data_IF_941955553222
#
_entry.id   IF_941955553222
#
_cell.length_a   1.000
_cell.length_b   1.000
_cell.length_c   1.000
_cell.angle_alpha   90.00
_cell.angle_beta   90.00
_cell.angle_gamma   90.00
#
_symmetry.space_group_name_H-M   'P 1'
#
loop_
_entity.id
_entity.type
_entity.pdbx_description
1 polymer ?
#
# COMPACT_ATOMS: atom_id res chain seq x y z
N UNK A 1 -13.03 2.24 -8.06
CA UNK A 1 -12.68 3.67 -9.14
C UNK A 1 -13.53 3.47 -10.59
N UNK A 2 -13.95 4.42 -10.82
CA UNK A 2 -14.87 3.63 -12.23
C UNK A 2 -14.38 4.52 -13.74
N UNK A 3 -14.06 4.58 -14.87
CA UNK A 3 -13.74 5.50 -16.19
C UNK A 3 -14.83 4.86 -17.01
N UNK A 4 -15.64 5.83 -17.56
CA UNK A 4 -16.71 6.10 -18.31
C UNK A 4 -15.91 6.46 -19.77
N UNK A 5 -16.21 5.57 -20.57
CA UNK A 5 -15.75 6.24 -21.85
C UNK A 5 -16.96 6.18 -22.91
N UNK A 6 -16.85 6.21 -24.58
CA UNK A 6 -17.95 5.41 -25.34
C UNK A 6 -18.42 4.49 -25.42
N UNK A 7 -17.66 3.40 -24.79
CA UNK A 7 -17.78 1.89 -24.92
C UNK A 7 -18.57 1.23 -23.51
N UNK A 8 -18.35 2.19 -22.70
CA UNK A 8 -19.29 1.65 -21.33
C UNK A 8 -18.12 1.84 -20.13
N UNK A 9 -18.35 1.02 -19.26
CA UNK A 9 -17.64 1.27 -18.19
C UNK A 9 -16.42 0.21 -17.62
N UNK A 10 -15.12 1.15 -17.41
CA UNK A 10 -14.17 0.01 -16.60
C UNK A 10 -14.42 0.53 -15.31
N UNK A 11 -14.24 -0.57 -14.45
CA UNK A 11 -14.27 -0.41 -12.82
C UNK A 11 -13.36 -1.11 -12.09
N UNK A 12 -12.38 -0.67 -11.73
CA UNK A 12 -11.02 -0.87 -10.89
C UNK A 12 -11.57 -1.17 -9.39
N UNK A 13 -11.43 -2.16 -8.82
CA UNK A 13 -11.61 -2.71 -7.46
C UNK A 13 -10.98 -2.13 -6.50
N UNK A 14 -10.95 -2.10 -5.85
CA UNK A 14 -10.37 -2.20 -4.20
C UNK A 14 -9.08 -3.32 -4.09
N UNK A 15 -9.29 -4.37 -4.41
CA UNK A 15 -8.54 -5.66 -4.51
C UNK A 15 -7.43 -5.01 -5.48
N UNK A 16 -7.58 -4.23 -6.31
CA UNK A 16 -6.29 -4.23 -7.47
C UNK A 16 -5.53 -2.49 -6.92
N UNK A 17 -6.31 -2.15 -5.80
CA UNK A 17 -4.87 -1.36 -5.14
C UNK A 17 -4.03 -1.79 -3.96
N UNK A 18 -5.11 -2.59 -3.67
CA UNK A 18 -4.26 -3.49 -2.40
C UNK A 18 -3.02 -4.40 -2.93
N UNK A 19 -3.44 -4.99 -4.02
CA UNK A 19 -2.47 -5.84 -4.67
C UNK A 19 -1.17 -4.80 -5.72
N UNK A 20 -1.33 -3.66 -5.94
CA UNK A 20 -0.41 -2.61 -6.19
C UNK A 20 0.29 -2.19 -5.05
N UNK A 21 0.00 -2.40 -3.80
CA UNK A 21 0.65 -1.54 -2.07
C UNK A 21 1.10 -2.61 -2.38
N UNK A 22 0.79 -4.03 -2.12
CA UNK A 22 1.69 -5.35 -2.11
C UNK A 22 3.11 -5.41 -2.46
N UNK A 23 2.94 -5.26 -4.18
CA UNK A 23 4.15 -5.34 -5.28
C UNK A 23 4.73 -4.48 -4.91
N UNK A 24 4.49 -3.15 -4.65
CA UNK A 24 5.59 -1.68 -3.44
C UNK A 24 6.11 -2.28 -2.31
N UNK A 25 5.44 -2.69 -1.15
CA UNK A 25 5.83 -2.78 0.17
C UNK A 25 6.90 -3.97 -0.25
N UNK A 26 6.73 -5.19 -1.12
CA UNK A 26 8.05 -6.28 -1.35
C UNK A 26 8.92 -5.82 -1.48
N UNK A 27 8.99 -4.48 -2.66
CA UNK A 27 10.06 -3.60 -2.85
C UNK A 27 10.90 -3.32 -2.58
N UNK A 28 10.75 -3.34 -1.26
CA UNK A 28 11.25 -1.91 -0.27
C UNK A 28 11.71 -2.89 0.81
N UNK A 29 12.99 -2.60 0.59
CA UNK A 29 14.28 -3.42 1.58
C UNK A 29 13.69 -2.80 3.10
N UNK A 30 13.94 -4.07 3.88
CA UNK A 30 13.79 -4.08 5.76
C UNK A 30 12.12 -3.63 6.09
N UNK A 31 11.34 -3.27 5.36
CA UNK A 31 9.92 -3.32 5.33
C UNK A 31 8.95 -4.06 4.88
N UNK A 32 8.26 -4.80 5.83
CA UNK A 32 7.13 -5.96 5.24
C UNK A 32 5.85 -5.82 6.22
N UNK A 33 4.84 -6.20 5.75
CA UNK A 33 3.63 -6.35 6.26
C UNK A 33 3.60 -7.37 7.39
N UNK A 34 2.59 -6.69 8.60
CA UNK A 34 2.75 -7.46 9.94
C UNK A 34 2.38 -9.04 9.62
N UNK A 35 2.59 -10.08 9.93
CA UNK A 35 2.34 -11.23 9.77
C UNK A 35 1.40 -11.67 11.31
N UNK A 36 0.09 -11.86 11.21
CA UNK A 36 -0.33 -12.36 12.34
C UNK A 36 -1.23 -13.23 12.04
N UNK A 37 -2.24 -14.51 13.19
CA UNK A 37 -3.46 -15.30 12.90
C UNK A 37 -3.92 -14.67 11.63
N UNK A 38 -4.33 -13.78 11.93
CA UNK A 38 -5.82 -13.67 11.24
C UNK A 38 -5.57 -13.62 9.53
N UNK A 39 -3.93 -13.34 8.95
CA UNK A 39 -3.92 -13.51 7.60
C UNK A 39 -4.26 -15.02 7.25
N UNK A 40 -4.04 -15.88 8.62
CA UNK A 40 -4.49 -17.44 7.79
C UNK A 40 -5.77 -17.64 7.56
N UNK A 41 -6.86 -16.89 8.33
CA UNK A 41 -8.43 -17.04 8.53
C UNK A 41 -8.46 -15.98 7.32
N UNK A 42 -7.89 -15.38 6.40
CA UNK A 42 -8.73 -14.51 5.90
C UNK A 42 -8.72 -12.92 5.66
N UNK A 43 -8.52 -12.96 6.88
CA UNK A 43 -9.13 -11.29 7.66
C UNK A 43 -7.55 -10.99 7.55
N UNK A 44 -7.43 -9.61 6.46
CA UNK A 44 -6.60 -9.25 5.68
C UNK A 44 -6.51 -7.21 6.26
N UNK A 45 -6.40 -7.04 7.23
CA UNK A 45 -6.81 -5.60 7.59
C UNK A 45 -5.29 -4.95 7.31
N UNK A 46 -4.36 -5.31 6.59
CA UNK A 46 -3.16 -4.01 6.42
C UNK A 46 -3.37 -3.06 5.39
N UNK A 47 -4.19 -3.53 4.70
CA UNK A 47 -3.96 -2.27 3.42
C UNK A 47 -5.57 -1.61 3.37
N UNK A 48 -6.12 -1.07 3.75
CA UNK A 48 -7.32 -0.22 3.16
C UNK A 48 -7.54 0.69 2.70
N UNK A 49 -8.09 0.61 1.25
CA UNK A 49 -8.63 1.32 0.16
C UNK A 49 -10.32 2.41 0.60
N UNK A 50 -9.97 3.05 0.44
CA UNK A 50 -11.33 3.92 0.70
C UNK A 50 -10.93 5.06 -0.56
N UNK A 51 -12.60 5.73 -0.79
CA UNK A 51 -12.37 6.51 -1.90
C UNK A 51 -13.13 8.17 -1.00
N UNK A 52 -12.06 9.07 -1.42
CA UNK A 52 -12.42 10.72 -0.86
C UNK A 52 -11.70 10.99 -1.54
N UNK A 53 -13.33 12.46 -1.87
CA UNK A 53 -13.08 13.43 -2.94
C UNK A 53 -12.53 12.72 -4.30
N UNK A 54 -13.13 11.62 -4.79
CA UNK A 54 -12.77 10.88 -6.04
C UNK A 54 -11.76 10.25 -6.44
N UNK A 55 -10.75 10.01 -5.17
CA UNK A 55 -9.14 9.99 -5.06
C UNK A 55 -9.40 8.24 -4.63
N UNK A 56 -8.35 7.81 -4.66
CA UNK A 56 -7.86 6.39 -4.16
C UNK A 56 -7.37 7.03 -2.33
N UNK A 57 -7.66 6.36 -1.29
CA UNK A 57 -7.13 6.49 -0.15
C UNK A 57 -6.38 5.36 0.22
N UNK A 58 -5.18 5.00 0.61
CA UNK A 58 -4.67 3.93 0.54
C UNK A 58 -4.07 4.34 1.71
N UNK A 59 -4.35 3.32 3.00
CA UNK A 59 -3.69 3.08 4.15
C UNK A 59 -3.01 1.90 4.18
N UNK A 60 -1.58 1.69 4.70
CA UNK A 60 -0.68 0.47 4.64
C UNK A 60 -0.24 0.11 5.80
N UNK A 61 -0.21 -0.64 6.87
CA UNK A 61 0.36 -0.85 7.88
C UNK A 61 1.45 -1.95 7.91
N UNK A 62 2.62 -1.40 8.25
CA UNK A 62 3.93 -2.37 8.23
C UNK A 62 4.90 -2.39 9.31
N UNK A 63 5.93 -2.99 9.35
CA UNK A 63 6.73 -3.42 10.12
C UNK A 63 8.28 -2.85 9.41
N UNK A 64 9.10 -2.46 10.03
CA UNK A 64 10.49 -1.70 9.35
C UNK A 64 11.22 -2.22 10.34
N UNK A 65 12.77 -2.73 9.93
CA UNK A 65 14.04 -3.20 10.75
C UNK A 65 14.45 -2.22 11.42
N UNK A 66 14.76 -2.48 13.23
CA UNK A 66 15.38 -1.73 13.50
C UNK A 66 17.06 -1.09 13.12
N UNK A 67 16.94 0.46 13.12
CA UNK A 67 18.37 0.83 12.56
C UNK A 67 17.95 1.55 11.68
N UNK A 68 16.73 1.43 10.85
CA UNK A 68 16.48 2.34 9.42
C UNK A 68 15.75 3.22 9.71
N UNK A 69 15.94 4.23 8.59
CA UNK A 69 15.05 5.58 8.76
C UNK A 69 13.70 5.20 8.99
N UNK A 70 12.85 5.35 9.49
CA UNK A 70 11.37 4.93 9.11
C UNK A 70 10.82 5.98 8.30
N UNK A 71 10.67 7.54 8.66
CA UNK A 71 10.31 8.29 7.68
C UNK A 71 11.03 7.99 6.18
N UNK A 72 12.00 7.86 5.91
CA UNK A 72 12.51 7.51 4.83
C UNK A 72 12.06 6.27 4.26
N UNK A 73 11.93 4.90 5.22
CA UNK A 73 11.46 3.89 4.41
C UNK A 73 9.54 4.51 3.72
N UNK A 74 9.31 4.98 4.60
CA UNK A 74 7.50 5.41 4.47
C UNK A 74 7.55 6.09 2.97
N UNK A 75 7.99 7.03 2.79
CA UNK A 75 8.75 8.01 1.46
C UNK A 75 8.70 6.78 0.24
N UNK A 76 9.58 6.04 0.50
CA UNK A 76 9.82 5.12 -0.63
C UNK A 76 8.71 4.22 -0.58
N UNK A 77 7.84 3.23 0.28
CA UNK A 77 6.45 3.09 0.08
C UNK A 77 5.48 4.51 -0.51
N UNK A 78 5.75 5.07 -0.31
CA UNK A 78 4.61 6.30 -1.15
C UNK A 78 5.06 5.96 -2.52
N UNK A 79 6.20 6.77 -2.61
CA UNK A 79 6.55 6.98 -4.02
C UNK A 79 6.40 5.77 -4.83
N UNK A 80 7.08 4.32 -4.27
CA UNK A 80 6.49 3.16 -5.48
C UNK A 80 5.58 2.89 -5.46
N UNK A 81 4.18 3.14 -4.31
CA UNK A 81 2.95 2.54 -5.15
C UNK A 81 2.26 3.93 -5.67
N UNK A 82 2.72 5.00 -5.73
CA UNK A 82 2.44 6.21 -6.68
C UNK A 82 2.54 6.27 -7.95
N UNK A 83 4.29 5.40 -8.52
CA UNK A 83 4.60 5.17 -9.26
C UNK A 83 4.13 4.40 -10.52
N UNK A 84 3.37 3.15 -9.45
CA UNK A 84 2.84 2.28 -10.04
C UNK A 84 1.57 3.06 -10.55
N UNK A 85 0.87 3.23 -9.58
CA UNK A 85 -1.00 4.36 -10.07
C UNK A 85 -1.01 4.86 -10.94
N UNK A 86 0.63 5.93 -11.13
CA UNK A 86 0.75 7.02 -12.36
C UNK A 86 1.05 6.34 -13.54
N UNK A 87 1.53 5.09 -13.56
CA UNK A 87 1.98 3.70 -14.75
C UNK A 87 0.56 3.18 -14.98
N UNK A 88 -0.39 3.12 -14.03
CA UNK A 88 -1.39 1.82 -14.82
C UNK A 88 -2.60 2.66 -14.93
N UNK A 89 -2.48 3.72 -14.36
CA UNK A 89 -4.12 4.58 -14.39
C UNK A 89 -3.95 6.21 -14.69
N UNK A 90 -3.27 6.37 -16.10
CA UNK A 90 -2.62 7.50 -16.53
C UNK A 90 -2.71 8.93 -15.34
N UNK A 91 -1.72 8.59 -14.55
CA UNK A 91 -1.62 9.98 -13.87
C UNK A 91 -2.44 10.28 -12.78
N UNK A 92 -3.15 8.68 -12.11
CA UNK A 92 -4.05 8.90 -11.26
C UNK A 92 -3.52 9.42 -9.72
N UNK A 93 -4.13 10.39 -9.55
CA UNK A 93 -3.78 11.11 -7.94
C UNK A 93 -4.55 10.32 -6.78
N UNK A 94 -3.90 10.17 -6.25
CA UNK A 94 -4.16 8.61 -4.77
C UNK A 94 -3.01 9.87 -3.26
N UNK A 95 -3.91 9.20 -2.31
CA UNK A 95 -3.52 9.56 -1.22
C UNK A 95 -3.03 8.31 -0.46
N UNK A 96 -1.58 8.43 0.21
CA UNK A 96 -1.36 6.94 0.32
C UNK A 96 -0.17 7.38 1.82
N UNK A 97 -0.94 6.57 2.37
CA UNK A 97 -0.82 6.74 4.24
C UNK A 97 0.25 5.34 4.71
N UNK A 98 1.41 5.65 5.15
CA UNK A 98 2.04 4.28 5.83
C UNK A 98 2.46 4.62 7.33
N UNK A 99 1.27 3.30 7.88
CA UNK A 99 1.59 3.53 9.60
C UNK A 99 2.64 2.36 9.79
N UNK A 100 3.47 2.98 10.63
CA UNK A 100 4.88 1.74 10.88
C UNK A 100 3.93 1.36 12.37
N UNK A 101 3.66 0.36 12.21
CA UNK A 101 3.17 -0.34 13.93
C UNK A 101 3.67 -0.75 14.39
N UNK A 102 5.36 -1.34 14.22
CA UNK A 102 6.38 -2.13 14.86
C UNK A 102 7.29 -2.02 14.09
N UNK A 103 8.33 -2.32 14.70
CA UNK A 103 9.68 -1.97 14.88
C UNK A 103 10.53 -3.68 14.77
N UNK A 104 10.82 -4.74 13.80
CA UNK A 104 10.94 -5.73 14.32
C UNK A 104 12.50 -5.48 15.09
N UNK A 105 12.81 -6.34 15.97
CA UNK A 105 13.84 -6.44 16.62
C UNK A 105 14.54 -6.91 16.86
N UNK A 106 14.26 -8.55 15.87
CA UNK A 106 14.82 -9.89 15.92
C UNK A 106 15.74 -10.15 16.32
N UNK A 107 16.62 -9.49 15.03
CA UNK A 107 18.27 -9.60 14.80
C UNK A 107 18.92 -9.05 15.48
N UNK A 108 19.05 -8.15 16.76
CA UNK A 108 19.62 -7.32 17.52
C UNK A 108 20.04 -8.39 18.86
N UNK A 109 21.19 -8.67 19.05
CA UNK A 109 21.80 -9.60 20.11
C UNK A 109 22.72 -8.17 20.69
#
# INVERSE_FOLDING_TARGET
MQITNEMGVITIEKAVYQDIAKVAVNKIEGVRFISSIFDMLGFDNKIKVQSKNQRPNITIEVEGDYGLSLPQKGKEIQEAVHGLITRLFNNQLADINVFFKRVATGSIR
#
